data_IF_116230959580
#
_entry.id   IF_116230959580
#
_cell.length_a   1.000
_cell.length_b   1.000
_cell.length_c   1.000
_cell.angle_alpha   90.00
_cell.angle_beta   90.00
_cell.angle_gamma   90.00
#
_symmetry.space_group_name_H-M   'P 1'
#
loop_
_entity.id
_entity.type
_entity.pdbx_description
1 polymer ?
#
# COMPACT_ATOMS: atom_id res chain seq x y z
N UNK A 1 -4.76 17.71 -11.19
CA UNK A 1 -5.17 17.32 -9.89
C UNK A 1 -5.18 18.06 -8.27
N UNK A 2 -5.81 19.31 -8.53
CA UNK A 2 -5.53 20.43 -7.33
C UNK A 2 -6.10 19.95 -6.44
N UNK A 3 -5.68 19.43 -5.52
CA UNK A 3 -6.48 19.32 -3.93
C UNK A 3 -6.33 21.27 -3.08
N UNK A 4 -7.68 20.59 -2.09
CA UNK A 4 -7.87 22.12 -1.67
C UNK A 4 -7.26 21.44 -0.07
N UNK A 5 -6.77 22.99 0.57
CA UNK A 5 -6.50 22.52 2.23
C UNK A 5 -7.13 23.20 3.01
N UNK A 6 -8.64 23.08 3.82
CA UNK A 6 -9.07 23.79 4.60
C UNK A 6 -8.51 23.48 6.56
N UNK A 7 -9.24 24.03 6.95
CA UNK A 7 -8.44 24.18 8.75
C UNK A 7 -10.24 24.39 9.16
N UNK A 8 -10.28 23.70 10.45
CA UNK A 8 -10.81 23.84 11.55
C UNK A 8 -11.50 22.91 12.10
N UNK A 9 -12.49 23.17 13.23
CA UNK A 9 -12.38 22.43 14.59
C UNK A 9 -13.59 21.32 14.12
N UNK A 10 -13.58 19.99 14.75
CA UNK A 10 -14.59 18.79 14.26
C UNK A 10 -15.65 19.14 15.24
N UNK A 11 -16.79 19.54 14.34
CA UNK A 11 -18.06 19.54 14.93
C UNK A 11 -18.68 18.41 14.33
N UNK A 12 -20.16 17.66 14.86
CA UNK A 12 -21.02 16.88 14.33
C UNK A 12 -20.02 15.45 13.78
N UNK A 13 -19.43 15.01 14.54
CA UNK A 13 -18.72 13.85 14.16
C UNK A 13 -19.71 12.96 13.98
N UNK A 14 -19.80 12.05 13.04
CA UNK A 14 -20.62 10.39 12.83
C UNK A 14 -19.44 9.49 12.10
N UNK A 15 -19.00 8.52 13.05
CA UNK A 15 -18.09 7.77 12.25
C UNK A 15 -18.99 6.41 12.35
N UNK A 16 -18.92 6.11 11.35
CA UNK A 16 -19.78 4.54 10.75
C UNK A 16 -18.31 3.81 10.22
N UNK A 17 -18.37 2.57 10.80
CA UNK A 17 -17.05 1.39 10.18
C UNK A 17 -18.56 0.73 9.52
N UNK A 18 -18.14 0.87 7.96
CA UNK A 18 -18.35 0.68 6.89
C UNK A 18 -17.56 -0.48 6.12
N UNK A 19 -18.25 -1.75 5.34
CA UNK A 19 -16.85 -2.96 5.18
C UNK A 19 -17.32 -2.39 3.14
N UNK A 20 -16.25 -2.12 2.97
CA UNK A 20 -16.09 -1.61 1.14
C UNK A 20 -15.38 -2.50 0.63
N UNK A 21 -15.45 -3.00 -0.37
CA UNK A 21 -14.21 -3.09 -1.92
C UNK A 21 -13.87 -1.90 -1.84
N UNK A 22 -12.25 -1.74 -1.65
CA UNK A 22 -11.74 -0.98 -1.90
C UNK A 22 -10.33 -1.43 -2.91
N UNK A 23 -10.55 -2.65 -3.24
CA UNK A 23 -8.89 -3.21 -3.58
C UNK A 23 -9.61 -3.67 -4.80
N UNK A 24 -10.02 -3.85 -5.37
CA UNK A 24 -10.82 -5.09 -6.33
C UNK A 24 -11.88 -4.26 -7.52
N UNK A 25 -12.15 -4.36 -8.73
CA UNK A 25 -13.07 -4.11 -9.39
C UNK A 25 -13.31 -5.62 -10.25
N UNK A 26 -14.61 -5.38 -10.18
CA UNK A 26 -15.53 -6.71 -10.68
C UNK A 26 -14.74 -7.33 -11.80
N UNK A 27 -14.14 -6.98 -12.86
CA UNK A 27 -13.35 -7.59 -13.98
C UNK A 27 -11.86 -8.07 -13.83
N UNK A 28 -11.55 -7.52 -11.93
CA UNK A 28 -10.11 -8.73 -11.93
C UNK A 28 -10.15 -9.87 -11.57
N UNK A 29 -11.65 -10.21 -10.99
CA UNK A 29 -11.70 -11.77 -10.74
C UNK A 29 -11.77 -12.28 -11.63
N UNK A 30 -12.17 -11.84 -13.14
CA UNK A 30 -12.50 -12.55 -14.01
C UNK A 30 -11.50 -12.89 -14.80
N UNK A 31 -10.43 -11.91 -14.88
CA UNK A 31 -8.93 -12.06 -15.02
C UNK A 31 -8.32 -12.95 -14.00
N UNK A 32 -8.45 -13.38 -12.82
CA UNK A 32 -7.62 -14.07 -12.08
C UNK A 32 -8.18 -15.57 -12.28
N UNK A 33 -9.51 -15.70 -12.45
CA UNK A 33 -10.01 -16.75 -12.60
C UNK A 33 -9.79 -17.68 -14.04
N UNK A 34 -9.95 -16.52 -15.29
CA UNK A 34 -9.90 -16.92 -16.30
C UNK A 34 -7.86 -16.81 -16.24
N UNK A 35 -7.18 -16.84 -16.01
CA UNK A 35 -5.64 -17.15 -15.99
C UNK A 35 -5.53 -17.92 -15.00
N UNK A 36 -6.12 -18.91 -13.45
CA UNK A 36 -6.24 -19.58 -12.81
C UNK A 36 -6.73 -21.13 -13.72
N UNK A 37 -7.82 -21.41 -14.84
CA UNK A 37 -7.96 -21.61 -15.49
C UNK A 37 -6.96 -21.87 -16.96
N UNK A 38 -6.56 -21.06 -17.42
CA UNK A 38 -4.95 -21.16 -17.97
C UNK A 38 -4.02 -21.58 -17.45
N UNK A 39 -3.91 -21.45 -16.50
CA UNK A 39 -2.60 -22.49 -15.18
C UNK A 39 -2.94 -23.58 -15.35
N UNK A 40 -4.34 -23.99 -14.82
CA UNK A 40 -4.61 -25.34 -15.13
C UNK A 40 -4.82 -26.18 -16.38
N UNK A 41 -5.12 -25.49 -17.14
CA UNK A 41 -4.79 -26.14 -18.72
C UNK A 41 -3.12 -26.78 -18.76
N UNK A 42 -2.58 -25.56 -17.80
CA UNK A 42 -1.07 -25.82 -18.31
C UNK A 42 -0.58 -27.06 -17.45
N UNK A 43 -1.11 -27.44 -16.21
CA UNK A 43 -0.49 -28.82 -15.68
C UNK A 43 0.05 -27.55 -14.27
N UNK A 44 -0.34 -26.52 -14.01
CA UNK A 44 0.28 -25.26 -13.00
C UNK A 44 -0.83 -25.72 -11.79
N UNK A 45 -0.75 -26.96 -11.61
CA UNK A 45 -2.07 -26.76 -10.23
C UNK A 45 -1.73 -25.71 -8.74
N UNK A 46 -1.00 -25.78 -8.23
CA UNK A 46 -0.34 -24.59 -7.32
C UNK A 46 -0.90 -23.40 -7.58
N UNK A 47 -0.33 -22.66 -9.25
CA UNK A 47 -0.61 -21.75 -9.45
C UNK A 47 -2.40 -21.53 -9.43
N UNK A 48 -3.03 -22.50 -9.96
CA UNK A 48 -4.54 -22.69 -10.21
C UNK A 48 -5.66 -22.08 -9.12
N UNK A 49 -4.84 -23.11 -7.79
CA UNK A 49 -5.27 -23.51 -6.58
C UNK A 49 -5.31 -21.62 -6.05
N UNK A 50 -4.17 -21.38 -6.14
CA UNK A 50 -3.84 -20.03 -5.31
C UNK A 50 -4.87 -18.72 -5.91
N UNK A 51 -4.71 -18.95 -7.65
CA UNK A 51 -5.70 -17.97 -8.06
C UNK A 51 -7.04 -18.27 -8.07
N UNK A 52 -7.89 -19.79 -7.58
CA UNK A 52 -8.77 -19.96 -7.81
C UNK A 52 -9.30 -19.82 -6.04
N UNK A 53 -8.53 -19.60 -4.56
CA UNK A 53 -8.94 -19.58 -3.49
C UNK A 53 -9.04 -17.75 -4.20
N UNK A 54 -7.97 -17.24 -4.37
CA UNK A 54 -8.27 -15.50 -4.18
C UNK A 54 -9.41 -15.19 -5.41
N UNK A 55 -10.00 -15.99 -6.35
CA UNK A 55 -10.84 -15.03 -7.22
C UNK A 55 -12.29 -15.28 -6.11
N UNK A 56 -12.51 -15.90 -5.12
CA UNK A 56 -13.22 -16.67 -4.51
C UNK A 56 -13.60 -15.99 -3.11
N UNK A 57 -12.48 -15.44 -2.18
CA UNK A 57 -12.01 -14.60 -1.80
C UNK A 57 -13.17 -13.20 -1.62
N UNK A 58 -13.71 -12.83 -0.86
CA UNK A 58 -14.64 -11.44 -0.73
C UNK A 58 -13.72 -11.01 -0.17
N UNK A 59 -12.83 -9.96 -0.23
CA UNK A 59 -11.98 -9.16 0.42
C UNK A 59 -12.47 -7.63 0.74
N UNK A 60 -13.23 -7.96 1.98
CA UNK A 60 -14.33 -7.07 2.46
C UNK A 60 -13.17 -6.19 3.56
N UNK A 61 -12.81 -5.36 2.63
CA UNK A 61 -11.71 -4.20 3.70
C UNK A 61 -12.54 -3.44 5.38
N UNK A 62 -12.38 -3.45 6.18
CA UNK A 62 -12.99 -2.58 6.71
C UNK A 62 -12.64 -1.17 7.26
N UNK A 63 -13.22 -0.58 6.48
CA UNK A 63 -12.62 0.78 6.23
C UNK A 63 -14.22 1.64 7.73
N UNK A 64 -13.81 3.14 7.23
CA UNK A 64 -14.34 3.96 8.21
C UNK A 64 -15.22 5.05 7.66
N UNK A 65 -16.10 5.27 7.22
CA UNK A 65 -16.75 6.34 6.92
C UNK A 65 -17.02 7.49 7.55
N UNK A 66 -16.58 8.33 7.81
CA UNK A 66 -16.48 9.72 8.73
C UNK A 66 -17.21 10.81 7.74
N UNK A 67 -18.28 11.40 8.34
CA UNK A 67 -19.07 12.23 8.35
C UNK A 67 -18.80 13.76 9.26
N UNK A 68 -18.62 15.10 9.38
CA UNK A 68 -18.31 16.02 10.26
C UNK A 68 -18.74 17.35 9.73
N UNK A 69 -18.75 18.45 10.05
CA UNK A 69 -18.88 19.60 9.44
C UNK A 69 -17.81 20.50 10.25
N UNK A 70 -17.54 21.20 9.21
CA UNK A 70 -16.81 22.61 9.58
C UNK A 70 -17.20 23.81 8.99
N UNK A 71 -17.84 24.40 10.61
CA UNK A 71 -18.72 25.47 10.69
C UNK A 71 -20.07 24.82 9.96
N UNK A 72 -20.79 25.39 8.44
CA UNK A 72 -21.40 25.10 7.48
C UNK A 72 -21.45 24.18 6.32
N UNK A 73 -19.77 23.67 6.30
CA UNK A 73 -19.12 22.83 5.31
C UNK A 73 -19.14 21.26 5.45
N UNK A 74 -19.97 20.65 5.46
CA UNK A 74 -20.05 19.13 5.26
C UNK A 74 -18.90 18.54 4.46
N UNK A 75 -18.31 17.63 5.46
CA UNK A 75 -16.77 17.03 5.36
C UNK A 75 -17.28 15.65 5.23
N UNK A 76 -16.88 14.85 4.02
CA UNK A 76 -17.13 13.40 4.10
C UNK A 76 -15.65 12.64 4.01
N UNK A 77 -15.44 11.59 4.47
CA UNK A 77 -13.87 10.90 4.34
C UNK A 77 -14.12 9.33 4.46
N UNK A 78 -13.22 8.95 4.15
CA UNK A 78 -13.30 7.06 4.18
C UNK A 78 -12.02 6.73 4.30
N UNK A 79 -11.35 6.26 5.82
CA UNK A 79 -10.67 5.83 6.57
C UNK A 79 -10.22 4.75 6.52
N UNK A 80 -9.24 3.87 7.11
CA UNK A 80 -8.91 2.56 7.71
C UNK A 80 -9.54 2.86 9.19
N UNK A 81 -9.02 4.18 9.94
CA UNK A 81 -9.66 3.99 11.17
C UNK A 81 -9.39 5.80 11.31
N UNK A 82 -9.78 6.02 12.56
CA UNK A 82 -10.79 7.67 13.00
C UNK A 82 -9.79 8.11 14.52
N UNK A 83 -8.50 8.53 14.51
CA UNK A 83 -7.64 8.75 15.81
C UNK A 83 -8.87 10.15 16.25
N UNK A 84 -9.38 10.68 15.46
CA UNK A 84 -9.68 11.89 16.36
C UNK A 84 -11.00 12.48 17.37
N UNK A 85 -11.08 13.18 17.73
CA UNK A 85 -12.36 13.58 18.67
C UNK A 85 -13.19 14.34 18.22
N UNK A 86 -14.53 14.43 18.49
CA UNK A 86 -14.92 16.23 18.41
C UNK A 86 -14.25 16.96 19.26
N UNK A 87 -14.33 18.61 18.94
CA UNK A 87 -13.20 19.63 19.18
C UNK A 87 -11.71 19.30 18.90
N UNK A 88 -11.20 18.57 18.27
CA UNK A 88 -10.43 18.39 17.81
C UNK A 88 -9.90 19.60 16.34
N UNK A 89 -8.40 20.44 16.81
CA UNK A 89 -8.61 21.42 15.68
C UNK A 89 -7.89 20.33 14.26
N UNK A 90 -8.22 20.38 13.51
CA UNK A 90 -7.75 19.67 12.24
C UNK A 90 -7.58 20.57 10.92
N UNK A 91 -6.16 19.91 10.00
CA UNK A 91 -6.50 20.33 8.48
C UNK A 91 -6.59 19.63 7.61
N UNK A 92 -7.63 19.59 6.78
CA UNK A 92 -8.26 18.77 5.72
C UNK A 92 -7.87 18.82 4.51
N UNK A 93 -7.64 17.91 3.95
CA UNK A 93 -7.02 17.64 2.24
C UNK A 93 -7.46 16.74 1.62
N UNK A 94 -8.02 17.55 0.13
CA UNK A 94 -9.35 16.85 -0.09
C UNK A 94 -9.77 17.65 -1.54
N UNK A 95 -11.16 17.29 -1.79
CA UNK A 95 -11.51 17.85 -3.11
C UNK A 95 -13.17 18.07 -2.93
N UNK A 96 -13.48 19.93 -3.43
CA UNK A 96 -14.88 19.35 -3.45
C UNK A 96 -15.77 18.91 -4.82
N UNK A 97 -17.08 18.20 -3.95
CA UNK A 97 -17.75 16.82 -5.23
C UNK A 97 -18.77 18.16 -5.89
N UNK A 98 -18.88 17.63 -6.94
CA UNK A 98 -20.07 19.14 -7.68
C UNK A 98 -21.00 19.56 -7.16
N UNK A 99 -21.69 18.81 -6.03
CA UNK A 99 -22.88 18.99 -5.11
C UNK A 99 -22.54 19.96 -3.90
N UNK A 100 -21.08 20.13 -4.07
CA UNK A 100 -20.75 21.57 -2.87
C UNK A 100 -19.83 20.91 -1.64
N UNK A 101 -19.93 19.50 -1.89
CA UNK A 101 -19.57 18.68 -0.78
C UNK A 101 -17.77 18.31 -0.57
N UNK A 102 -17.73 18.97 0.52
CA UNK A 102 -15.95 18.63 0.17
C UNK A 102 -15.73 17.04 1.17
N UNK A 103 -14.75 16.18 -0.27
CA UNK A 103 -14.77 15.39 0.01
C UNK A 103 -12.61 15.11 0.34
N UNK A 104 -12.81 14.89 2.10
CA UNK A 104 -11.57 14.32 2.58
C UNK A 104 -11.16 13.28 2.16
N UNK A 105 -9.41 13.26 1.45
CA UNK A 105 -8.59 12.41 1.22
C UNK A 105 -7.61 12.16 2.71
N UNK A 106 -7.23 13.25 3.19
CA UNK A 106 -6.42 13.04 4.12
C UNK A 106 -7.09 14.25 5.43
N UNK A 107 -6.64 13.64 7.04
CA UNK A 107 -7.09 14.38 7.45
C UNK A 107 -5.77 14.78 8.82
N UNK A 108 -5.35 15.58 9.35
CA UNK A 108 -4.16 15.90 10.06
C UNK A 108 -4.60 17.00 11.19
N UNK A 109 -4.13 16.44 12.58
CA UNK A 109 -4.03 17.16 13.51
C UNK A 109 -2.35 17.65 13.69
N UNK A 110 -2.30 19.18 13.32
CA UNK A 110 -0.86 19.66 13.69
C UNK A 110 -0.44 19.81 15.27
N UNK A 111 -1.27 19.82 16.20
CA UNK A 111 -0.78 19.53 17.66
C UNK A 111 -0.31 18.24 17.95
N UNK A 112 -1.06 17.76 17.79
CA UNK A 112 -1.12 16.17 17.89
C UNK A 112 -0.17 15.11 17.24
N UNK A 113 0.39 15.80 15.83
CA UNK A 113 1.11 15.59 14.50
C UNK A 113 0.68 14.15 14.43
N UNK A 114 -0.82 14.01 13.95
CA UNK A 114 -1.32 12.71 13.36
C UNK A 114 -1.96 13.02 12.16
N UNK A 115 -1.48 12.18 11.43
CA UNK A 115 -2.38 12.23 9.98
C UNK A 115 -3.00 11.30 9.68
N UNK A 116 -4.18 10.90 9.50
CA UNK A 116 -4.86 9.53 8.76
C UNK A 116 -5.23 10.01 7.62
N UNK A 117 -5.14 9.17 6.26
CA UNK A 117 -5.14 9.27 4.71
C UNK A 117 -6.27 8.34 4.21
N UNK A 118 -6.51 8.50 3.15
CA UNK A 118 -7.27 7.68 2.08
C UNK A 118 -6.51 6.15 2.31
N UNK A 119 -7.36 4.70 2.53
CA UNK A 119 -6.37 3.44 2.03
C UNK A 119 -5.27 3.15 1.16
N UNK A 120 -4.38 3.07 1.73
CA UNK A 120 -2.72 2.86 0.84
C UNK A 120 -2.31 4.27 0.24
N UNK A 121 -2.58 5.27 0.93
CA UNK A 121 -1.84 6.58 0.77
C UNK A 121 -0.77 6.36 1.90
N UNK A 122 0.40 6.18 1.66
CA UNK A 122 1.18 5.67 2.94
C UNK A 122 2.67 6.18 2.94
N UNK A 123 3.02 6.01 1.64
CA UNK A 123 4.30 6.41 0.75
C UNK A 123 4.68 7.36 -0.39
N UNK A 124 5.21 8.42 -0.86
CA UNK A 124 4.98 9.07 -1.77
C UNK A 124 6.28 8.27 -2.65
N UNK A 125 6.11 8.66 -4.33
CA UNK A 125 6.51 7.57 -5.05
C UNK A 125 8.34 7.21 -5.25
N UNK A 126 8.88 7.95 -4.63
CA UNK A 126 10.25 7.73 -4.70
C UNK A 126 10.46 6.66 -3.78
N UNK A 127 9.82 6.63 -2.82
CA UNK A 127 9.69 5.90 -1.26
C UNK A 127 9.46 4.50 -1.46
N UNK A 128 8.66 4.54 -2.59
CA UNK A 128 8.00 3.48 -2.46
C UNK A 128 8.71 2.45 -3.91
N UNK A 129 9.59 2.94 -4.98
CA UNK A 129 9.92 2.99 -6.10
C UNK A 129 11.23 1.69 -5.20
N UNK A 130 11.72 2.57 -4.04
CA UNK A 130 13.23 2.12 -3.49
C UNK A 130 12.90 1.03 -2.35
N UNK A 131 11.30 1.09 -1.90
CA UNK A 131 11.21 -0.11 -0.91
C UNK A 131 11.26 -1.39 -2.29
N UNK A 132 10.32 -1.27 -2.85
CA UNK A 132 10.54 -2.29 -4.37
C UNK A 132 11.53 -3.18 -4.65
N UNK A 133 12.15 -2.09 -5.08
CA UNK A 133 13.66 -3.01 -5.44
C UNK A 133 14.36 -3.46 -4.43
N UNK A 134 14.29 -2.95 -3.38
CA UNK A 134 14.97 -3.69 -2.14
C UNK A 134 14.32 -4.82 -1.90
N UNK A 135 12.66 -5.12 -1.90
CA UNK A 135 12.28 -6.37 -1.54
C UNK A 135 12.30 -7.02 -2.71
N UNK A 136 12.65 -7.05 -4.10
CA UNK A 136 12.85 -7.87 -5.13
C UNK A 136 13.99 -8.14 -5.03
N UNK A 137 15.45 -7.30 -4.54
CA UNK A 137 16.41 -7.67 -4.57
C UNK A 137 16.70 -9.11 -2.70
N UNK A 138 15.88 -8.53 -2.04
CA UNK A 138 16.12 -9.58 -0.85
C UNK A 138 15.25 -10.81 -1.32
N UNK A 139 14.40 -10.55 -2.15
CA UNK A 139 13.52 -12.20 -2.20
C UNK A 139 14.67 -13.22 -3.00
N UNK A 140 15.31 -12.25 -4.27
CA UNK A 140 16.08 -13.09 -4.99
C UNK A 140 17.19 -13.70 -4.13
N UNK A 141 18.27 -13.65 -2.92
CA UNK A 141 19.01 -14.24 -2.44
C UNK A 141 18.26 -15.25 -2.09
N UNK A 142 17.47 -15.58 -1.56
CA UNK A 142 17.04 -16.85 -0.46
C UNK A 142 16.69 -17.91 -1.67
N UNK A 143 16.01 -17.23 -2.80
CA UNK A 143 15.67 -17.79 -4.03
C UNK A 143 17.11 -18.89 -4.65
N UNK A 144 18.33 -17.67 -4.27
CA UNK A 144 19.08 -18.18 -5.16
C UNK A 144 19.99 -19.16 -4.28
N UNK A 145 20.02 -18.92 -3.30
CA UNK A 145 20.40 -19.91 -1.88
C UNK A 145 20.00 -21.09 -1.95
N UNK A 146 18.31 -21.73 -2.53
CA UNK A 146 17.78 -22.70 -2.70
C UNK A 146 18.35 -23.79 -3.55
N UNK A 147 18.41 -22.78 -4.58
CA UNK A 147 19.40 -23.28 -5.92
C UNK A 147 20.84 -23.48 -6.09
N UNK A 148 21.36 -22.46 -5.18
CA UNK A 148 22.59 -23.59 -5.02
C UNK A 148 22.62 -24.35 -4.19
N UNK A 149 21.87 -24.51 -3.42
CA UNK A 149 22.11 -25.66 -2.39
C UNK A 149 21.09 -26.67 -3.37
N UNK A 150 20.43 -27.09 -4.31
CA UNK A 150 20.05 -27.98 -4.70
C UNK A 150 21.57 -28.13 -5.78
N UNK A 151 21.87 -27.35 -6.67
CA UNK A 151 23.20 -27.70 -7.20
C UNK A 151 24.56 -28.79 -6.30
N UNK A 152 24.60 -28.37 -4.82
CA UNK A 152 25.32 -28.75 -4.06
C UNK A 152 24.89 -30.43 -3.82
N UNK A 153 23.77 -30.55 -4.14
CA UNK A 153 23.03 -32.38 -3.79
C UNK A 153 23.52 -32.98 -4.79
N UNK A 154 23.17 -32.11 -5.90
CA UNK A 154 23.70 -32.56 -7.52
C UNK A 154 24.71 -33.30 -7.45
N UNK A 155 26.02 -32.44 -7.42
CA UNK A 155 27.42 -32.21 -6.58
C UNK A 155 27.70 -33.48 -6.54
N UNK A 156 26.95 -33.69 -5.22
CA UNK A 156 27.24 -34.75 -4.15
C UNK A 156 26.75 -36.21 -4.62
N UNK A 157 25.66 -36.41 -5.69
CA UNK A 157 25.45 -37.64 -6.15
C UNK A 157 25.89 -37.54 -7.34
N UNK A 158 26.32 -37.28 -8.00
CA UNK A 158 27.49 -37.64 -9.33
C UNK A 158 27.74 -36.90 -10.65
N UNK A 159 26.76 -35.36 -10.31
CA UNK A 159 27.40 -34.33 -11.76
C UNK A 159 28.71 -33.46 -10.78
N UNK A 160 29.48 -33.34 -11.89
CA UNK A 160 30.68 -31.91 -11.35
C UNK A 160 30.02 -30.68 -11.07
N UNK A 161 31.02 -30.20 -10.66
CA UNK A 161 30.76 -28.59 -10.23
C UNK A 161 30.10 -27.73 -11.45
N UNK A 162 29.36 -27.34 -11.44
CA UNK A 162 28.65 -26.08 -12.39
C UNK A 162 29.93 -24.80 -12.62
N UNK A 163 30.13 -24.66 -13.72
CA UNK A 163 31.04 -23.45 -13.86
C UNK A 163 30.71 -21.84 -13.44
N UNK A 164 31.41 -21.57 -13.07
CA UNK A 164 31.19 -19.50 -12.59
C UNK A 164 30.60 -18.92 -13.08
N UNK A 165 30.60 -19.17 -14.34
CA UNK A 165 29.59 -18.65 -15.47
C UNK A 165 28.44 -18.75 -15.12
N UNK A 166 27.84 -19.89 -15.57
CA UNK A 166 26.56 -20.42 -15.55
C UNK A 166 25.70 -19.79 -14.09
N UNK A 167 26.93 -19.90 -13.14
CA UNK A 167 25.91 -20.02 -11.73
C UNK A 167 25.98 -18.32 -11.45
N UNK A 168 26.81 -17.49 -12.22
CA UNK A 168 26.30 -16.07 -12.40
C UNK A 168 25.58 -15.68 -13.27
N UNK A 169 25.13 -16.28 -14.58
CA UNK A 169 24.35 -16.06 -15.39
C UNK A 169 22.89 -16.26 -14.27
N UNK A 170 23.01 -17.62 -14.25
CA UNK A 170 21.67 -17.80 -13.39
C UNK A 170 21.13 -16.78 -12.35
N UNK A 171 22.07 -16.40 -11.57
CA UNK A 171 21.77 -15.62 -10.31
C UNK A 171 21.28 -14.13 -11.28
N UNK A 172 21.87 -13.62 -11.97
CA UNK A 172 21.15 -12.46 -13.43
C UNK A 172 19.75 -12.66 -13.46
N UNK A 173 19.53 -13.60 -14.43
CA UNK A 173 18.42 -14.04 -14.46
C UNK A 173 17.13 -14.22 -13.70
N UNK A 174 17.66 -14.54 -12.32
CA UNK A 174 16.81 -14.49 -10.80
C UNK A 174 16.36 -13.43 -10.94
N UNK A 175 17.87 -12.44 -10.17
CA UNK A 175 17.43 -11.01 -10.17
C UNK A 175 16.80 -10.31 -11.19
N UNK A 176 16.63 -10.52 -12.23
CA UNK A 176 15.41 -9.77 -13.35
C UNK A 176 14.18 -10.05 -13.38
N UNK A 177 14.24 -11.55 -13.13
CA UNK A 177 13.13 -12.32 -12.90
C UNK A 177 11.93 -11.13 -11.58
N UNK A 178 13.01 -11.22 -10.22
CA UNK A 178 12.51 -10.64 -9.09
C UNK A 178 11.96 -9.21 -9.04
N UNK A 179 13.14 -8.48 -10.43
CA UNK A 179 12.64 -7.42 -10.46
C UNK A 179 11.49 -7.25 -10.99
N UNK A 180 11.42 -7.60 -12.40
CA UNK A 180 10.20 -7.58 -12.96
C UNK A 180 8.93 -7.81 -12.52
N UNK A 181 9.18 -9.01 -11.64
CA UNK A 181 7.70 -9.34 -10.70
C UNK A 181 7.47 -8.48 -9.66
N UNK A 182 8.07 -8.04 -9.28
CA UNK A 182 8.57 -6.83 -8.19
C UNK A 182 8.06 -4.82 -8.44
N UNK A 183 8.26 -5.32 -9.72
CA UNK A 183 7.59 -3.94 -10.99
C UNK A 183 5.76 -3.90 -11.45
N UNK A 184 5.77 -5.03 -11.71
CA UNK A 184 4.46 -5.55 -12.23
C UNK A 184 3.76 -5.77 -10.56
N UNK A 185 4.09 -6.09 -9.85
CA UNK A 185 2.99 -5.44 -8.50
C UNK A 185 3.10 -4.23 -8.28
N UNK A 186 4.32 -3.86 -8.36
CA UNK A 186 4.75 -1.95 -7.53
C UNK A 186 3.60 -1.35 -8.42
N UNK A 187 3.51 -1.67 -10.29
CA UNK A 187 2.64 -0.66 -11.13
C UNK A 187 1.38 -0.50 -10.82
N UNK A 188 0.77 -1.77 -9.64
CA UNK A 188 -0.91 -1.21 -9.49
C UNK A 188 -0.41 -0.45 -8.27
N UNK A 189 0.25 -0.09 -7.35
CA UNK A 189 -0.19 0.84 -6.36
C UNK A 189 0.06 2.32 -7.03
N UNK A 190 0.88 2.51 -7.96
CA UNK A 190 1.21 3.57 -8.61
C UNK A 190 0.15 4.90 -8.06
N UNK A 191 -1.28 4.33 -8.31
CA UNK A 191 -2.07 5.78 -8.69
C UNK A 191 -2.67 5.90 -7.21
N UNK A 192 -2.66 5.33 -5.83
CA UNK A 192 -2.01 5.57 -4.75
C UNK A 192 -0.80 6.50 -4.05
N UNK A 193 0.28 5.96 -4.65
CA UNK A 193 1.22 6.67 -4.47
C UNK A 193 1.25 8.17 -5.26
N UNK A 194 0.98 7.88 -6.47
CA UNK A 194 0.89 9.73 -7.07
C UNK A 194 -0.46 10.64 -6.62
N UNK A 195 -1.52 9.50 -5.86
CA UNK A 195 -2.38 10.59 -4.51
C UNK A 195 -1.73 10.61 -3.48
N UNK A 196 -0.78 10.01 -2.79
CA UNK A 196 -0.04 10.53 -1.84
C UNK A 196 1.10 11.51 -2.14
N UNK A 197 1.99 11.73 -3.27
CA UNK A 197 2.56 12.80 -3.70
C UNK A 197 1.71 14.00 -3.57
N UNK A 198 0.33 13.98 -4.21
CA UNK A 198 -0.58 14.92 -4.77
C UNK A 198 -1.03 15.64 -2.99
N UNK A 199 -1.12 14.89 -2.49
CA UNK A 199 -1.62 15.07 -0.91
C UNK A 199 -0.21 16.02 -0.25
N UNK A 200 0.62 15.29 -0.14
CA UNK A 200 2.03 15.78 0.74
C UNK A 200 2.19 16.96 -0.32
N UNK A 201 2.23 17.17 -1.14
CA UNK A 201 2.70 18.17 -1.99
C UNK A 201 1.78 19.66 -1.33
N UNK A 202 0.13 19.58 -1.43
CA UNK A 202 -0.74 20.13 -1.00
C UNK A 202 -0.59 20.62 0.71
N UNK A 203 0.02 20.16 1.14
CA UNK A 203 0.38 20.35 2.58
C UNK A 203 1.79 20.66 2.83
N UNK A 204 2.21 21.51 1.69
CA UNK A 204 3.34 22.26 1.60
C UNK A 204 4.55 20.92 2.32
N UNK A 205 4.33 19.48 2.75
CA UNK A 205 6.02 18.99 2.88
C UNK A 205 6.98 19.33 2.10
N UNK A 206 8.47 19.26 2.64
CA UNK A 206 9.28 19.15 1.87
C UNK A 206 9.82 17.77 1.54
N UNK A 207 10.06 17.71 -0.34
CA UNK A 207 10.27 16.59 -0.90
C UNK A 207 8.99 15.42 -0.66
N UNK A 208 8.00 16.01 -0.82
CA UNK A 208 6.70 14.91 -0.82
C UNK A 208 7.16 13.23 -1.39
N UNK A 209 7.38 13.39 -3.09
CA UNK A 209 8.08 12.31 -3.34
C UNK A 209 8.38 11.35 -2.28
N UNK A 210 9.60 11.66 -1.54
CA UNK A 210 10.62 10.58 -0.65
C UNK A 210 9.65 10.37 1.05
N UNK A 211 8.65 10.83 1.03
CA UNK A 211 8.04 11.03 2.62
C UNK A 211 7.58 9.13 2.53
N UNK A 212 7.84 8.55 3.57
CA UNK A 212 7.23 6.68 3.71
C UNK A 212 6.70 7.25 5.42
N UNK A 213 5.70 7.41 5.30
CA UNK A 213 4.98 8.23 6.95
C UNK A 213 4.57 6.80 7.89
N UNK A 214 4.55 5.35 7.36
CA UNK A 214 5.17 4.73 8.21
C UNK A 214 6.90 4.25 8.50
N UNK A 215 7.66 4.58 8.11
CA UNK A 215 8.98 4.87 8.45
C UNK A 215 8.97 6.16 9.18
N UNK A 216 8.64 7.34 9.29
CA UNK A 216 8.22 8.03 9.93
C UNK A 216 7.68 7.78 11.68
N UNK A 217 6.23 6.97 11.11
CA UNK A 217 6.14 7.02 11.90
C UNK A 217 6.91 6.06 13.61
N UNK A 218 7.15 4.85 12.73
CA UNK A 218 7.88 3.83 13.69
C UNK A 218 9.40 4.51 14.08
N UNK A 219 9.50 5.68 13.44
CA UNK A 219 11.23 6.17 13.84
C UNK A 219 10.42 7.17 15.19
N UNK A 220 8.93 7.50 15.20
CA UNK A 220 8.64 8.74 16.19
C UNK A 220 8.08 7.86 17.62
N UNK A 221 7.71 6.65 17.46
CA UNK A 221 6.73 5.91 18.41
C UNK A 221 7.29 5.95 19.69
N UNK A 222 6.40 6.21 20.48
CA UNK A 222 6.82 6.38 21.95
C UNK A 222 6.27 5.50 22.75
N UNK A 223 6.76 5.11 23.75
CA UNK A 223 6.06 4.43 24.42
C UNK A 223 4.50 4.91 25.37
N UNK A 224 3.49 3.86 24.96
CA UNK A 224 2.22 4.10 25.29
C UNK A 224 1.57 4.30 24.09
N UNK A 225 1.85 4.25 22.71
CA UNK A 225 0.81 4.38 21.69
C UNK A 225 0.57 3.09 21.14
N UNK A 226 -0.78 3.38 20.91
CA UNK A 226 -2.07 2.69 20.31
C UNK A 226 -1.23 1.77 19.27
N UNK A 227 -1.59 0.18 19.43
CA UNK A 227 -1.11 -0.74 18.43
C UNK A 227 -1.48 -0.23 16.80
N UNK A 228 -2.23 0.52 16.71
CA UNK A 228 -3.15 0.75 15.19
C UNK A 228 -2.20 1.94 14.48
N UNK A 229 -1.08 2.24 15.24
CA UNK A 229 -0.61 3.54 14.87
C UNK A 229 0.52 3.07 14.17
N UNK A 230 0.70 3.74 12.73
CA UNK A 230 1.79 2.96 12.03
C UNK A 230 1.03 2.43 10.77
N UNK A 231 -0.01 1.71 10.85
CA UNK A 231 -0.66 0.83 10.07
C UNK A 231 -2.32 1.45 9.64
N UNK A 232 -2.89 2.21 10.58
CA UNK A 232 -4.13 2.66 10.50
C UNK A 232 -4.14 4.64 10.48
N UNK A 233 -3.44 4.73 10.68
CA UNK A 233 -3.29 6.67 11.20
C UNK A 233 -1.44 6.52 11.62
N UNK A 234 -1.28 7.37 11.24
CA UNK A 234 0.67 7.48 11.39
C UNK A 234 0.81 9.20 12.15
N UNK A 235 2.26 8.65 12.67
CA UNK A 235 2.85 10.13 13.32
C UNK A 235 3.51 10.80 12.30
N UNK A 236 4.03 12.32 12.61
CA UNK A 236 4.59 12.77 10.99
C UNK A 236 5.72 13.95 11.71
#
# INVERSE_FOLDING_TARGET
MLFETETGIISNLRVRHVVQNVFWRDGDRDKMAATGAAAAALGLSGPAAGMAMMSNEETEEPATRVEFRFGEMLVKGLFWNWPFKEGDSVRVVGRRDKAGNFIALSVLDEQKRLIVSYPYVSSGSWAHWIAVAKYSLALSVPLYMIHVAFFLIDALTGDGLPSLEMIADTYLICVLVCFYLGYRIGRHFTRFVKMADAIFGTLGWPNAKRINLRRITKQKRQPGDHPALGDTYFRY
#
